data_IF_317314723327
#
_entry.id   IF_317314723327
#
_cell.length_a   1.000
_cell.length_b   1.000
_cell.length_c   1.000
_cell.angle_alpha   90.00
_cell.angle_beta   90.00
_cell.angle_gamma   90.00
#
_symmetry.space_group_name_H-M   'P 1'
#
loop_
_entity.id
_entity.type
_entity.pdbx_description
1 polymer ?
2 polymer ?
3 polymer ?
4 non-polymer ?
5 non-polymer ?
6 non-polymer ?
7 non-polymer ?
8 non-polymer ?
9 water ?
#
# COMPACT_ATOMS: atom_id res chain seq x y z
N UNK A 1 12.63 13.00 7.86
CA UNK A 1 13.35 13.84 6.91
C UNK A 1 12.49 14.35 5.77
N UNK A 2 12.44 13.58 4.68
CA UNK A 2 11.64 13.98 3.54
C UNK A 2 10.23 13.40 3.66
N UNK A 3 9.30 14.03 2.95
CA UNK A 3 7.89 13.68 3.07
C UNK A 3 7.24 13.77 1.70
N UNK A 4 6.07 13.10 1.59
CA UNK A 4 5.36 13.08 0.33
C UNK A 4 3.86 13.17 0.61
N UNK A 5 3.15 13.78 -0.33
CA UNK A 5 1.69 13.68 -0.41
C UNK A 5 1.34 13.00 -1.72
N UNK A 6 0.53 11.96 -1.67
CA UNK A 6 0.23 11.23 -2.88
C UNK A 6 -1.24 10.88 -2.89
N UNK A 7 -1.85 10.99 -4.05
CA UNK A 7 -3.20 10.51 -4.28
C UNK A 7 -3.14 9.32 -5.22
N UNK A 8 -3.92 8.29 -4.88
CA UNK A 8 -4.00 7.01 -5.60
C UNK A 8 -5.42 6.83 -6.09
N UNK A 9 -5.59 6.81 -7.41
CA UNK A 9 -6.89 6.68 -8.05
C UNK A 9 -6.96 5.33 -8.72
N UNK A 10 -8.10 4.65 -8.53
CA UNK A 10 -8.37 3.38 -9.20
C UNK A 10 -9.77 3.46 -9.79
N UNK A 11 -9.90 3.19 -11.07
CA UNK A 11 -11.21 3.06 -11.71
C UNK A 11 -11.26 1.72 -12.43
N UNK A 12 -12.35 0.97 -12.26
CA UNK A 12 -12.42 -0.39 -12.77
C UNK A 12 -13.74 -0.54 -13.50
N UNK A 13 -13.70 -0.86 -14.79
CA UNK A 13 -14.97 -1.12 -15.47
C UNK A 13 -15.53 -2.48 -15.09
N UNK A 14 -16.84 -2.60 -15.25
CA UNK A 14 -17.56 -3.82 -14.87
C UNK A 14 -18.77 -3.94 -15.78
N UNK A 15 -18.55 -4.35 -17.03
CA UNK A 15 -19.66 -4.43 -17.99
C UNK A 15 -20.80 -5.29 -17.47
N UNK A 16 -21.99 -4.76 -17.60
CA UNK A 16 -23.18 -5.44 -17.11
C UNK A 16 -23.48 -5.20 -15.65
N UNK A 17 -22.62 -4.47 -14.94
CA UNK A 17 -22.76 -4.23 -13.51
C UNK A 17 -22.68 -2.75 -13.23
N UNK A 18 -23.22 -1.93 -14.10
CA UNK A 18 -23.22 -0.48 -13.90
C UNK A 18 -21.96 0.16 -14.43
N UNK A 19 -21.72 1.38 -13.98
CA UNK A 19 -20.63 2.18 -14.47
C UNK A 19 -19.37 1.90 -13.66
N UNK A 20 -18.20 2.23 -14.18
CA UNK A 20 -16.95 1.94 -13.45
C UNK A 20 -16.88 2.63 -12.10
N UNK A 21 -16.47 1.87 -11.09
CA UNK A 21 -16.29 2.40 -9.74
C UNK A 21 -15.03 3.23 -9.73
N UNK A 22 -15.07 4.36 -9.04
CA UNK A 22 -13.87 5.21 -8.86
C UNK A 22 -13.58 5.29 -7.37
N UNK A 23 -12.32 5.07 -6.99
CA UNK A 23 -11.86 5.21 -5.61
C UNK A 23 -10.65 6.11 -5.65
N UNK A 24 -10.62 7.09 -4.76
CA UNK A 24 -9.43 7.91 -4.55
C UNK A 24 -9.05 7.82 -3.08
N UNK A 25 -7.78 7.59 -2.80
CA UNK A 25 -7.26 7.68 -1.44
C UNK A 25 -6.07 8.61 -1.43
N UNK A 26 -5.93 9.38 -0.36
CA UNK A 26 -4.82 10.32 -0.19
C UNK A 26 -3.96 9.90 0.98
N UNK A 27 -2.62 10.01 0.82
CA UNK A 27 -1.66 9.66 1.85
C UNK A 27 -0.67 10.79 2.05
N UNK A 28 -0.27 11.01 3.29
CA UNK A 28 0.97 11.73 3.58
C UNK A 28 1.93 10.69 4.12
N UNK A 29 3.03 10.44 3.40
CA UNK A 29 3.94 9.34 3.76
C UNK A 29 3.13 8.04 3.83
N UNK A 30 3.22 7.28 4.93
CA UNK A 30 2.48 6.04 5.08
C UNK A 30 1.11 6.19 5.71
N UNK A 31 0.61 7.41 5.91
CA UNK A 31 -0.61 7.67 6.65
C UNK A 31 -1.71 8.08 5.67
N UNK A 32 -2.75 7.26 5.56
CA UNK A 32 -3.91 7.65 4.76
C UNK A 32 -4.67 8.75 5.49
N UNK A 33 -5.12 9.78 4.76
CA UNK A 33 -5.85 10.85 5.41
C UNK A 33 -7.18 11.19 4.78
N UNK A 34 -7.48 10.74 3.55
CA UNK A 34 -8.77 10.96 2.93
C UNK A 34 -9.12 9.75 2.08
N UNK A 35 -10.42 9.59 1.84
CA UNK A 35 -10.93 8.64 0.87
C UNK A 35 -12.17 9.18 0.17
N UNK A 36 -12.41 8.66 -1.02
CA UNK A 36 -13.65 8.90 -1.77
C UNK A 36 -13.98 7.63 -2.53
N UNK A 37 -15.26 7.25 -2.55
CA UNK A 37 -15.66 6.01 -3.24
C UNK A 37 -16.98 6.29 -3.93
N UNK A 38 -17.00 6.17 -5.27
CA UNK A 38 -18.24 6.42 -6.00
C UNK A 38 -19.32 5.38 -5.71
N UNK A 39 -18.99 4.21 -5.15
CA UNK A 39 -20.03 3.24 -4.78
C UNK A 39 -20.62 3.49 -3.40
N UNK A 40 -20.10 4.43 -2.62
CA UNK A 40 -20.72 4.73 -1.33
C UNK A 40 -22.15 5.20 -1.54
N UNK A 41 -23.00 4.97 -0.55
CA UNK A 41 -24.39 5.38 -0.67
C UNK A 41 -24.49 6.87 -0.95
N UNK A 42 -23.64 7.68 -0.31
CA UNK A 42 -23.58 9.12 -0.55
C UNK A 42 -22.12 9.50 -0.73
N UNK A 43 -21.61 9.43 -1.96
CA UNK A 43 -20.16 9.67 -2.18
C UNK A 43 -19.72 11.04 -1.69
N UNK A 44 -18.62 11.04 -0.94
CA UNK A 44 -18.12 12.25 -0.32
C UNK A 44 -16.66 12.00 0.04
N UNK A 45 -15.85 13.03 -0.07
CA UNK A 45 -14.52 12.92 0.48
C UNK A 45 -14.61 12.86 1.99
N UNK A 46 -13.99 11.87 2.59
CA UNK A 46 -14.13 11.64 4.02
C UNK A 46 -12.76 11.63 4.69
N UNK A 47 -12.66 12.17 5.91
CA UNK A 47 -11.40 12.11 6.65
C UNK A 47 -11.08 10.69 7.09
N UNK A 48 -9.78 10.38 7.09
CA UNK A 48 -9.28 9.09 7.54
C UNK A 48 -8.13 9.20 8.53
N UNK A 49 -7.77 10.41 8.94
CA UNK A 49 -6.76 10.64 9.97
C UNK A 49 -7.28 11.74 10.87
N UNK A 50 -6.95 11.73 12.16
CA UNK A 50 -7.55 12.73 13.05
C UNK A 50 -7.16 14.16 12.72
N UNK A 51 -5.92 14.40 12.29
CA UNK A 51 -5.47 15.79 12.12
C UNK A 51 -6.13 16.48 10.94
N UNK A 52 -6.73 15.76 9.99
CA UNK A 52 -7.39 16.40 8.86
C UNK A 52 -8.80 16.82 9.22
N UNK A 53 -9.34 16.34 10.34
CA UNK A 53 -10.74 16.62 10.64
C UNK A 53 -11.02 18.12 10.84
N UNK A 54 -10.02 18.89 11.29
CA UNK A 54 -10.20 20.32 11.51
C UNK A 54 -10.37 21.13 10.23
N UNK A 55 -10.11 20.57 9.06
CA UNK A 55 -10.38 21.33 7.85
C UNK A 55 -11.87 21.64 7.76
N UNK A 56 -12.20 22.83 7.26
CA UNK A 56 -13.57 23.28 7.26
C UNK A 56 -14.37 22.76 6.10
N UNK A 57 -15.64 23.17 6.05
CA UNK A 57 -16.54 22.63 5.04
C UNK A 57 -16.08 22.89 3.62
N UNK A 58 -15.39 24.00 3.36
CA UNK A 58 -14.96 24.25 1.98
C UNK A 58 -14.00 23.17 1.50
N UNK A 59 -13.13 22.68 2.39
CA UNK A 59 -12.20 21.61 2.03
C UNK A 59 -12.94 20.35 1.60
N UNK A 60 -13.93 19.93 2.39
CA UNK A 60 -14.67 18.71 2.10
C UNK A 60 -15.56 18.88 0.87
N UNK A 61 -16.16 20.06 0.73
CA UNK A 61 -17.03 20.32 -0.42
C UNK A 61 -16.22 20.34 -1.71
N UNK A 62 -15.11 21.07 -1.72
CA UNK A 62 -14.36 21.17 -2.96
C UNK A 62 -13.72 19.84 -3.35
N UNK A 63 -13.12 19.13 -2.39
CA UNK A 63 -12.58 17.81 -2.69
C UNK A 63 -13.66 16.84 -3.16
N UNK A 64 -14.87 16.95 -2.60
CA UNK A 64 -15.94 16.08 -3.09
C UNK A 64 -16.30 16.40 -4.53
N UNK A 65 -16.43 17.68 -4.85
CA UNK A 65 -16.72 18.07 -6.23
C UNK A 65 -15.62 17.58 -7.17
N UNK A 66 -14.35 17.75 -6.77
CA UNK A 66 -13.25 17.29 -7.61
C UNK A 66 -13.35 15.79 -7.84
N UNK A 67 -13.63 15.02 -6.78
CA UNK A 67 -13.70 13.57 -6.92
C UNK A 67 -14.91 13.13 -7.73
N UNK A 68 -16.04 13.84 -7.61
CA UNK A 68 -17.18 13.50 -8.45
C UNK A 68 -16.88 13.78 -9.92
N UNK A 69 -16.17 14.88 -10.22
CA UNK A 69 -15.78 15.12 -11.61
C UNK A 69 -14.79 14.06 -12.07
N UNK A 70 -13.83 13.69 -11.21
CA UNK A 70 -12.88 12.65 -11.58
C UNK A 70 -13.59 11.31 -11.85
N UNK A 71 -14.65 11.00 -11.10
CA UNK A 71 -15.36 9.76 -11.38
C UNK A 71 -15.80 9.74 -12.84
N UNK A 72 -16.35 10.86 -13.32
CA UNK A 72 -16.82 10.94 -14.71
C UNK A 72 -15.64 10.95 -15.69
N UNK A 73 -14.59 11.69 -15.38
CA UNK A 73 -13.43 11.75 -16.27
C UNK A 73 -12.82 10.37 -16.47
N UNK A 74 -12.69 9.60 -15.37
CA UNK A 74 -12.08 8.27 -15.48
C UNK A 74 -12.95 7.33 -16.31
N UNK A 75 -14.29 7.49 -16.24
CA UNK A 75 -15.13 6.64 -17.07
C UNK A 75 -14.92 6.96 -18.54
N UNK A 76 -14.76 8.23 -18.88
CA UNK A 76 -14.46 8.60 -20.27
C UNK A 76 -13.09 8.09 -20.68
N UNK A 77 -12.10 8.20 -19.79
CA UNK A 77 -10.76 7.66 -20.10
C UNK A 77 -10.83 6.17 -20.37
N UNK A 78 -11.59 5.41 -19.56
CA UNK A 78 -11.72 3.97 -19.79
C UNK A 78 -12.36 3.68 -21.15
N UNK A 79 -13.39 4.45 -21.52
CA UNK A 79 -13.96 4.26 -22.86
C UNK A 79 -12.92 4.53 -23.94
N UNK A 80 -12.11 5.60 -23.76
CA UNK A 80 -11.12 5.90 -24.79
C UNK A 80 -10.06 4.82 -24.87
N UNK A 81 -9.60 4.34 -23.71
CA UNK A 81 -8.56 3.33 -23.68
C UNK A 81 -9.02 2.03 -24.32
N UNK A 82 -10.29 1.64 -24.09
CA UNK A 82 -10.78 0.44 -24.74
C UNK A 82 -10.62 0.58 -26.25
N UNK A 83 -10.96 1.74 -26.80
CA UNK A 83 -10.81 1.94 -28.23
C UNK A 83 -9.36 1.99 -28.67
N UNK A 84 -8.47 2.63 -27.88
CA UNK A 84 -7.07 2.69 -28.29
C UNK A 84 -6.41 1.32 -28.39
N UNK A 85 -6.91 0.33 -27.65
CA UNK A 85 -6.40 -1.03 -27.70
C UNK A 85 -7.31 -1.97 -28.46
N UNK A 86 -8.29 -1.46 -29.18
CA UNK A 86 -9.19 -2.29 -29.99
C UNK A 86 -9.85 -3.38 -29.15
N UNK A 87 -10.22 -3.06 -27.91
CA UNK A 87 -10.74 -4.09 -27.02
C UNK A 87 -12.27 -4.16 -27.10
N UNK A 88 -12.79 -5.33 -26.77
CA UNK A 88 -14.24 -5.53 -26.81
C UNK A 88 -14.92 -4.85 -25.60
N UNK A 89 -16.24 -4.69 -25.73
CA UNK A 89 -17.00 -4.14 -24.62
C UNK A 89 -17.22 -5.15 -23.50
N UNK A 90 -16.83 -6.42 -23.69
CA UNK A 90 -17.19 -7.46 -22.72
C UNK A 90 -16.27 -7.50 -21.51
N UNK A 91 -15.04 -7.02 -21.62
CA UNK A 91 -14.10 -7.23 -20.55
C UNK A 91 -14.02 -6.09 -19.55
N UNK A 92 -13.57 -6.42 -18.35
CA UNK A 92 -13.29 -5.44 -17.32
C UNK A 92 -11.84 -4.97 -17.45
N UNK A 93 -11.64 -3.68 -17.28
CA UNK A 93 -10.32 -3.07 -17.38
C UNK A 93 -10.12 -2.09 -16.24
N UNK A 94 -8.84 -1.79 -15.96
CA UNK A 94 -8.47 -0.99 -14.80
C UNK A 94 -7.62 0.18 -15.25
N UNK A 95 -7.94 1.36 -14.75
CA UNK A 95 -7.11 2.55 -14.90
C UNK A 95 -6.67 3.01 -13.54
N UNK A 96 -5.37 3.14 -13.35
CA UNK A 96 -4.83 3.65 -12.10
C UNK A 96 -3.98 4.88 -12.36
N UNK A 97 -4.03 5.82 -11.43
CA UNK A 97 -3.20 7.01 -11.52
C UNK A 97 -2.66 7.34 -10.14
N UNK A 98 -1.43 7.79 -10.08
CA UNK A 98 -0.86 8.29 -8.84
C UNK A 98 -0.30 9.67 -9.16
N UNK A 99 -0.55 10.65 -8.30
CA UNK A 99 0.11 11.95 -8.46
C UNK A 99 0.41 12.55 -7.11
N UNK A 100 1.34 13.51 -7.09
CA UNK A 100 1.61 14.20 -5.84
C UNK A 100 3.03 14.74 -5.84
N UNK A 101 3.48 15.10 -4.66
CA UNK A 101 4.72 15.85 -4.51
C UNK A 101 5.53 15.36 -3.32
N UNK A 102 6.86 15.55 -3.40
CA UNK A 102 7.75 15.20 -2.31
C UNK A 102 8.47 16.48 -1.91
N UNK A 103 8.72 16.64 -0.62
CA UNK A 103 9.49 17.76 -0.10
C UNK A 103 10.60 17.23 0.79
N UNK A 104 11.66 18.04 0.91
CA UNK A 104 12.77 17.70 1.77
C UNK A 104 12.53 18.15 3.19
N UNK A 105 13.58 18.07 4.02
CA UNK A 105 13.42 18.44 5.43
C UNK A 105 13.06 19.89 5.64
N UNK A 106 13.47 20.78 4.75
CA UNK A 106 13.14 22.18 4.84
C UNK A 106 11.84 22.53 4.16
N UNK A 107 11.05 21.54 3.76
CA UNK A 107 9.79 21.81 3.10
C UNK A 107 9.89 22.19 1.64
N UNK A 108 11.08 22.17 1.04
CA UNK A 108 11.22 22.58 -0.35
C UNK A 108 10.88 21.42 -1.27
N UNK A 109 10.27 21.75 -2.40
CA UNK A 109 9.93 20.73 -3.39
C UNK A 109 11.17 19.96 -3.83
N UNK A 110 11.08 18.64 -3.70
CA UNK A 110 12.07 17.72 -4.21
C UNK A 110 11.70 17.30 -5.62
N UNK A 111 10.48 16.79 -5.82
CA UNK A 111 10.01 16.51 -7.16
C UNK A 111 8.52 16.25 -7.12
N UNK A 112 7.93 16.30 -8.30
CA UNK A 112 6.51 16.00 -8.50
C UNK A 112 6.30 14.73 -9.28
N UNK A 113 5.06 14.19 -9.24
CA UNK A 113 4.75 12.95 -9.91
C UNK A 113 3.37 13.03 -10.52
N UNK A 114 3.21 12.43 -11.71
CA UNK A 114 1.90 12.11 -12.25
C UNK A 114 2.09 10.94 -13.20
N UNK A 115 1.55 9.79 -12.86
CA UNK A 115 1.76 8.61 -13.69
C UNK A 115 0.49 7.78 -13.73
N UNK A 116 0.29 7.09 -14.84
CA UNK A 116 -0.93 6.31 -15.10
C UNK A 116 -0.56 4.92 -15.58
N UNK A 117 -1.44 3.95 -15.28
CA UNK A 117 -1.29 2.59 -15.75
C UNK A 117 -2.64 2.07 -16.21
N UNK A 118 -2.62 1.26 -17.26
CA UNK A 118 -3.81 0.59 -17.78
C UNK A 118 -3.62 -0.91 -17.70
N UNK A 119 -4.58 -1.57 -17.07
CA UNK A 119 -4.48 -3.01 -16.84
C UNK A 119 -3.17 -3.43 -16.16
N UNK A 120 -2.70 -2.59 -15.24
CA UNK A 120 -1.52 -2.89 -14.45
C UNK A 120 -0.21 -2.60 -15.10
N UNK A 121 -0.22 -2.03 -16.31
CA UNK A 121 1.00 -1.74 -17.06
C UNK A 121 1.17 -0.23 -17.22
N UNK A 122 2.40 0.26 -17.03
CA UNK A 122 2.62 1.69 -17.23
C UNK A 122 2.12 2.15 -18.58
N UNK A 123 1.41 3.28 -18.58
CA UNK A 123 0.81 3.85 -19.76
C UNK A 123 1.42 5.18 -20.15
N UNK A 124 1.34 6.19 -19.28
CA UNK A 124 1.97 7.49 -19.53
C UNK A 124 2.39 8.08 -18.21
N UNK A 125 3.50 8.81 -18.22
CA UNK A 125 3.97 9.44 -17.00
C UNK A 125 4.52 10.80 -17.33
N UNK A 126 4.28 11.75 -16.46
CA UNK A 126 4.95 13.05 -16.49
C UNK A 126 6.42 12.88 -16.11
N UNK A 127 7.32 13.43 -16.92
CA UNK A 127 8.74 13.31 -16.59
C UNK A 127 9.07 14.22 -15.41
N UNK A 128 10.23 13.97 -14.79
CA UNK A 128 10.65 14.76 -13.62
C UNK A 128 10.71 16.25 -13.92
N UNK A 129 10.95 16.64 -15.17
CA UNK A 129 10.96 18.06 -15.52
C UNK A 129 9.58 18.72 -15.42
N UNK A 130 8.52 17.95 -15.22
CA UNK A 130 7.16 18.50 -15.15
C UNK A 130 6.77 19.24 -16.43
N UNK A 131 7.36 18.83 -17.57
CA UNK A 131 7.18 19.55 -18.83
C UNK A 131 7.04 18.64 -20.03
N UNK A 132 7.30 17.34 -19.90
CA UNK A 132 7.27 16.41 -21.02
C UNK A 132 6.75 15.08 -20.50
N UNK A 133 6.37 14.20 -21.41
CA UNK A 133 5.73 12.94 -21.08
C UNK A 133 6.54 11.76 -21.62
N UNK A 134 6.39 10.62 -20.97
CA UNK A 134 6.91 9.36 -21.48
C UNK A 134 5.73 8.43 -21.70
N UNK A 135 5.48 8.09 -22.95
CA UNK A 135 4.38 7.23 -23.35
C UNK A 135 4.89 5.83 -23.61
N UNK A 136 4.16 4.83 -23.09
CA UNK A 136 4.62 3.43 -23.15
C UNK A 136 4.50 2.80 -24.54
N UNK A 137 3.56 3.26 -25.37
CA UNK A 137 3.27 2.57 -26.63
C UNK A 137 2.47 3.52 -27.51
N UNK A 138 2.01 3.02 -28.68
CA UNK A 138 1.36 3.93 -29.62
C UNK A 138 -0.01 4.38 -29.14
N UNK A 139 -0.68 3.62 -28.27
CA UNK A 139 -1.92 4.10 -27.67
C UNK A 139 -1.65 5.30 -26.77
N UNK A 140 -0.65 5.18 -25.90
CA UNK A 140 -0.30 6.28 -25.00
C UNK A 140 0.20 7.50 -25.76
N UNK A 141 0.73 7.31 -26.97
CA UNK A 141 1.13 8.46 -27.77
C UNK A 141 -0.09 9.28 -28.20
N UNK A 142 -1.27 8.65 -28.38
CA UNK A 142 -2.48 9.42 -28.63
C UNK A 142 -2.78 10.33 -27.46
N UNK A 143 -2.70 9.80 -26.24
CA UNK A 143 -2.91 10.62 -25.05
C UNK A 143 -1.85 11.69 -24.96
N UNK A 144 -0.59 11.34 -25.22
CA UNK A 144 0.48 12.33 -25.17
C UNK A 144 0.18 13.49 -26.13
N UNK A 145 -0.25 13.21 -27.36
CA UNK A 145 -0.51 14.29 -28.30
C UNK A 145 -1.65 15.15 -27.82
N UNK A 146 -2.71 14.53 -27.26
CA UNK A 146 -3.83 15.30 -26.75
C UNK A 146 -3.39 16.20 -25.59
N UNK A 147 -2.54 15.68 -24.71
CA UNK A 147 -2.12 16.45 -23.55
C UNK A 147 -1.12 17.51 -23.92
N UNK A 148 -0.29 17.29 -24.95
CA UNK A 148 0.56 18.36 -25.46
C UNK A 148 -0.27 19.49 -26.07
N UNK A 149 -1.30 19.16 -26.85
CA UNK A 149 -2.13 20.19 -27.47
C UNK A 149 -2.86 21.00 -26.42
N UNK A 150 -3.22 20.39 -25.29
CA UNK A 150 -3.96 21.07 -24.23
C UNK A 150 -3.06 21.64 -23.15
N UNK A 151 -1.74 21.54 -23.30
CA UNK A 151 -0.79 22.09 -22.30
C UNK A 151 -1.07 21.54 -20.89
N UNK A 152 -1.29 20.22 -20.82
CA UNK A 152 -1.59 19.59 -19.54
C UNK A 152 -0.37 19.58 -18.63
N UNK A 153 0.83 19.41 -19.19
CA UNK A 153 2.00 19.39 -18.33
C UNK A 153 2.12 20.70 -17.56
N UNK A 154 1.80 21.82 -18.22
CA UNK A 154 1.87 23.11 -17.56
C UNK A 154 0.87 23.21 -16.42
N UNK A 155 -0.34 22.64 -16.62
CA UNK A 155 -1.32 22.59 -15.54
C UNK A 155 -0.79 21.78 -14.37
N UNK A 156 -0.21 20.61 -14.66
CA UNK A 156 0.33 19.78 -13.59
C UNK A 156 1.46 20.49 -12.89
N UNK A 157 2.36 21.13 -13.64
CA UNK A 157 3.47 21.80 -12.98
C UNK A 157 2.95 22.86 -12.02
N UNK A 158 1.95 23.65 -12.45
CA UNK A 158 1.43 24.68 -11.55
C UNK A 158 0.83 24.07 -10.29
N UNK A 159 0.10 22.96 -10.43
CA UNK A 159 -0.50 22.31 -9.27
C UNK A 159 0.58 21.74 -8.36
N UNK A 160 1.55 21.05 -8.93
CA UNK A 160 2.50 20.31 -8.10
C UNK A 160 3.40 21.27 -7.34
N UNK A 161 3.82 22.37 -7.98
CA UNK A 161 4.68 23.34 -7.32
C UNK A 161 3.93 24.31 -6.44
N UNK A 162 2.61 24.40 -6.57
CA UNK A 162 1.81 25.33 -5.81
C UNK A 162 0.97 24.60 -4.79
N UNK A 163 -0.29 24.34 -5.15
CA UNK A 163 -1.26 23.69 -4.26
C UNK A 163 -0.69 22.45 -3.57
N UNK A 164 -0.04 21.56 -4.32
CA UNK A 164 0.36 20.29 -3.73
C UNK A 164 1.35 20.50 -2.60
N UNK A 165 2.42 21.24 -2.85
CA UNK A 165 3.42 21.42 -1.78
C UNK A 165 2.87 22.29 -0.66
N UNK A 166 2.01 23.28 -0.97
CA UNK A 166 1.44 24.10 0.09
C UNK A 166 0.61 23.24 1.03
N UNK A 167 -0.21 22.36 0.46
CA UNK A 167 -1.06 21.54 1.30
C UNK A 167 -0.26 20.44 2.02
N UNK A 168 0.77 19.88 1.38
CA UNK A 168 1.63 18.93 2.11
C UNK A 168 2.24 19.59 3.33
N UNK A 169 2.80 20.80 3.16
CA UNK A 169 3.36 21.51 4.31
C UNK A 169 2.31 21.75 5.39
N UNK A 170 1.08 22.13 4.99
CA UNK A 170 0.02 22.35 5.96
C UNK A 170 -0.32 21.07 6.71
N UNK A 171 -0.43 19.96 6.00
CA UNK A 171 -0.72 18.68 6.66
C UNK A 171 0.39 18.28 7.62
N UNK A 172 1.65 18.45 7.19
CA UNK A 172 2.77 18.10 8.06
C UNK A 172 2.75 18.89 9.36
N UNK A 173 2.34 20.16 9.30
CA UNK A 173 2.23 20.95 10.52
C UNK A 173 1.04 20.49 11.38
N UNK A 174 -0.14 20.33 10.78
CA UNK A 174 -1.31 19.93 11.55
C UNK A 174 -1.15 18.55 12.16
N UNK A 175 -0.51 17.63 11.45
CA UNK A 175 -0.27 16.30 11.95
C UNK A 175 1.13 16.08 12.48
N UNK A 176 1.83 17.12 12.95
CA UNK A 176 3.25 16.97 13.25
C UNK A 176 3.52 15.93 14.33
N UNK A 177 2.59 15.78 15.30
CA UNK A 177 2.84 14.86 16.42
C UNK A 177 2.89 13.40 16.00
N UNK A 178 2.34 13.06 14.82
CA UNK A 178 2.39 11.72 14.26
C UNK A 178 3.19 11.66 12.96
N UNK A 179 2.91 12.56 12.02
CA UNK A 179 3.56 12.51 10.73
C UNK A 179 5.04 12.79 10.82
N UNK A 180 5.47 13.57 11.81
CA UNK A 180 6.89 13.87 11.98
C UNK A 180 7.48 13.17 13.20
N UNK A 181 6.86 12.07 13.64
CA UNK A 181 7.36 11.26 14.73
C UNK A 181 7.72 9.90 14.17
N UNK A 182 8.99 9.52 14.26
CA UNK A 182 9.40 8.18 13.85
C UNK A 182 9.39 7.27 15.07
N UNK A 183 8.62 6.19 15.00
CA UNK A 183 8.55 5.23 16.09
C UNK A 183 9.48 4.08 15.82
N UNK A 184 10.45 3.79 16.67
CA UNK A 184 11.41 2.72 16.35
C UNK A 184 10.78 1.34 16.46
N UNK A 185 11.37 0.36 15.77
CA UNK A 185 10.94 -1.03 15.97
C UNK A 185 11.29 -1.55 17.34
N UNK A 186 10.38 -2.36 17.88
CA UNK A 186 10.69 -3.24 18.99
C UNK A 186 11.16 -4.53 18.37
N UNK A 187 12.29 -5.06 18.83
CA UNK A 187 12.96 -6.14 18.13
C UNK A 187 13.22 -7.32 19.05
N UNK A 188 13.25 -8.50 18.48
CA UNK A 188 13.69 -9.69 19.20
C UNK A 188 14.00 -10.78 18.19
N UNK A 189 14.74 -11.78 18.63
CA UNK A 189 15.12 -12.91 17.79
C UNK A 189 14.53 -14.16 18.39
N UNK A 190 13.86 -14.95 17.56
CA UNK A 190 13.35 -16.24 17.99
C UNK A 190 14.12 -17.37 17.34
N UNK A 191 14.02 -18.54 17.96
CA UNK A 191 14.76 -19.71 17.53
C UNK A 191 13.80 -20.88 17.50
N UNK A 192 13.77 -21.59 16.36
CA UNK A 192 12.87 -22.73 16.24
C UNK A 192 13.64 -23.88 15.57
N UNK A 193 13.94 -24.98 16.27
CA UNK A 193 14.57 -26.11 15.57
C UNK A 193 13.70 -26.60 14.42
N UNK A 194 14.36 -27.03 13.34
CA UNK A 194 13.72 -27.63 12.18
C UNK A 194 13.97 -29.14 12.11
N UNK A 195 15.03 -29.62 12.75
CA UNK A 195 15.46 -30.99 12.73
C UNK A 195 16.65 -31.06 13.67
N UNK A 196 17.27 -32.22 13.82
CA UNK A 196 18.47 -32.33 14.65
C UNK A 196 19.61 -31.49 14.09
N UNK A 197 19.54 -31.14 12.81
CA UNK A 197 20.67 -30.58 12.09
C UNK A 197 20.61 -29.07 11.95
N UNK A 198 19.42 -28.45 12.05
CA UNK A 198 19.22 -27.08 11.63
C UNK A 198 18.14 -26.43 12.49
N UNK A 199 18.18 -25.11 12.56
CA UNK A 199 17.17 -24.32 13.24
C UNK A 199 16.92 -23.03 12.46
N UNK A 200 15.74 -22.45 12.64
CA UNK A 200 15.42 -21.14 12.08
C UNK A 200 15.69 -20.07 13.12
N UNK A 201 16.43 -19.04 12.75
CA UNK A 201 16.49 -17.80 13.52
C UNK A 201 15.65 -16.77 12.80
N UNK A 202 14.75 -16.10 13.54
CA UNK A 202 13.89 -15.10 12.95
C UNK A 202 14.05 -13.81 13.72
N UNK A 203 14.36 -12.75 13.01
CA UNK A 203 14.53 -11.45 13.62
C UNK A 203 13.29 -10.62 13.33
N UNK A 204 12.69 -10.09 14.38
CA UNK A 204 11.40 -9.42 14.33
C UNK A 204 11.58 -7.93 14.55
N UNK A 205 10.84 -7.13 13.79
CA UNK A 205 10.72 -5.71 14.03
C UNK A 205 9.23 -5.38 14.07
N UNK A 206 8.76 -4.84 15.19
CA UNK A 206 7.34 -4.58 15.40
C UNK A 206 7.14 -3.14 15.83
N UNK A 207 6.01 -2.56 15.43
CA UNK A 207 5.60 -1.28 15.99
C UNK A 207 6.29 -0.05 15.42
N UNK A 208 6.88 -0.13 14.24
CA UNK A 208 7.68 0.98 13.72
C UNK A 208 6.90 1.84 12.72
N UNK A 209 7.30 3.10 12.61
CA UNK A 209 6.71 4.01 11.64
C UNK A 209 7.83 5.01 11.34
N UNK A 210 8.08 5.37 10.07
CA UNK A 210 7.40 4.93 8.86
C UNK A 210 7.83 3.52 8.49
N UNK A 211 7.32 3.04 7.36
CA UNK A 211 7.52 1.65 6.95
C UNK A 211 8.94 1.35 6.49
N UNK A 212 9.68 2.34 6.01
CA UNK A 212 11.06 2.09 5.59
C UNK A 212 11.91 1.55 6.73
N UNK A 213 12.59 0.43 6.48
CA UNK A 213 13.40 -0.24 7.49
C UNK A 213 14.38 -1.13 6.75
N UNK A 214 15.53 -1.38 7.36
CA UNK A 214 16.48 -2.34 6.83
C UNK A 214 16.66 -3.41 7.88
N UNK A 215 16.40 -4.65 7.51
CA UNK A 215 16.48 -5.79 8.39
C UNK A 215 17.27 -6.86 7.66
N UNK A 216 18.46 -7.20 8.17
CA UNK A 216 19.30 -8.15 7.47
C UNK A 216 19.95 -9.11 8.46
N UNK A 217 20.27 -10.30 7.97
CA UNK A 217 21.10 -11.26 8.70
C UNK A 217 22.51 -11.31 8.10
N UNK A 218 23.50 -11.37 8.98
CA UNK A 218 24.88 -11.62 8.57
C UNK A 218 25.37 -12.89 9.24
N UNK A 219 26.23 -13.60 8.53
CA UNK A 219 26.94 -14.77 9.04
C UNK A 219 28.42 -14.43 8.98
N UNK A 220 29.08 -14.45 10.12
CA UNK A 220 30.49 -14.05 10.18
C UNK A 220 30.70 -12.68 9.54
N UNK A 221 29.71 -11.80 9.70
CA UNK A 221 29.82 -10.44 9.19
C UNK A 221 29.51 -10.26 7.72
N UNK A 222 29.12 -11.32 7.01
CA UNK A 222 28.79 -11.25 5.59
C UNK A 222 27.27 -11.32 5.39
N UNK A 223 26.74 -10.46 4.53
CA UNK A 223 25.29 -10.44 4.30
C UNK A 223 24.80 -11.78 3.75
N UNK A 224 23.66 -12.24 4.27
CA UNK A 224 23.05 -13.50 3.85
C UNK A 224 21.87 -13.28 2.92
N UNK A 225 22.03 -12.44 1.91
CA UNK A 225 20.87 -11.99 1.13
C UNK A 225 20.11 -13.17 0.51
N UNK A 226 20.82 -14.05 -0.20
CA UNK A 226 20.14 -15.13 -0.89
C UNK A 226 19.52 -16.14 0.07
N UNK A 227 20.08 -16.28 1.26
CA UNK A 227 19.63 -17.30 2.21
C UNK A 227 18.59 -16.78 3.19
N UNK A 228 18.26 -15.50 3.13
CA UNK A 228 17.31 -14.93 4.08
C UNK A 228 15.90 -14.92 3.47
N UNK A 229 14.92 -15.38 4.25
CA UNK A 229 13.51 -15.18 3.91
C UNK A 229 13.06 -13.88 4.56
N UNK A 230 12.64 -12.93 3.75
CA UNK A 230 12.27 -11.58 4.20
C UNK A 230 10.84 -11.32 3.78
N UNK A 231 9.91 -11.26 4.75
CA UNK A 231 8.52 -10.97 4.39
C UNK A 231 8.35 -9.50 4.04
N UNK A 232 7.33 -9.21 3.23
CA UNK A 232 6.97 -7.83 2.94
C UNK A 232 6.58 -7.10 4.23
N UNK A 233 7.00 -5.84 4.33
CA UNK A 233 6.57 -5.01 5.45
C UNK A 233 5.04 -4.90 5.43
N UNK A 234 4.43 -5.08 6.58
CA UNK A 234 2.97 -5.26 6.65
C UNK A 234 2.38 -4.33 7.71
N UNK A 235 1.17 -3.85 7.50
CA UNK A 235 0.58 -2.91 8.46
C UNK A 235 -0.02 -3.61 9.66
N UNK A 236 0.23 -3.03 10.84
CA UNK A 236 -0.38 -3.60 12.03
C UNK A 236 -1.84 -3.21 12.20
N UNK A 237 -2.28 -2.11 11.59
CA UNK A 237 -3.64 -1.61 11.74
C UNK A 237 -3.78 -0.46 12.70
N UNK A 238 -2.71 -0.08 13.40
CA UNK A 238 -2.67 1.00 14.39
C UNK A 238 -1.68 2.08 13.97
N UNK A 239 -1.43 2.20 12.67
CA UNK A 239 -0.47 3.13 12.07
C UNK A 239 0.91 2.52 11.87
N UNK A 240 1.28 1.55 12.69
CA UNK A 240 2.64 1.02 12.64
C UNK A 240 2.74 -0.17 11.68
N UNK A 241 4.00 -0.61 11.50
CA UNK A 241 4.33 -1.67 10.58
C UNK A 241 5.09 -2.78 11.29
N UNK A 242 5.18 -3.92 10.62
CA UNK A 242 5.89 -5.09 11.13
C UNK A 242 6.69 -5.71 10.00
N UNK A 243 7.77 -6.40 10.35
CA UNK A 243 8.54 -7.13 9.37
C UNK A 243 9.36 -8.18 10.10
N UNK A 244 9.70 -9.27 9.41
CA UNK A 244 10.69 -10.20 9.95
C UNK A 244 11.58 -10.73 8.85
N UNK A 245 12.72 -11.26 9.28
CA UNK A 245 13.68 -11.89 8.39
C UNK A 245 14.17 -13.15 9.06
N UNK A 246 14.28 -14.23 8.30
CA UNK A 246 14.66 -15.53 8.87
C UNK A 246 15.77 -16.18 8.07
N UNK A 247 16.60 -16.93 8.79
CA UNK A 247 17.69 -17.73 8.21
C UNK A 247 17.64 -19.09 8.85
N UNK A 248 17.99 -20.11 8.06
CA UNK A 248 18.15 -21.46 8.56
C UNK A 248 19.62 -21.67 8.84
N UNK A 249 19.93 -22.11 10.06
CA UNK A 249 21.32 -22.17 10.51
C UNK A 249 21.64 -23.58 11.00
N UNK A 250 22.88 -24.04 10.86
CA UNK A 250 23.27 -25.34 11.42
C UNK A 250 23.21 -25.31 12.93
N UNK A 251 22.76 -26.42 13.53
CA UNK A 251 22.71 -26.53 14.98
C UNK A 251 24.08 -26.20 15.57
N UNK A 252 24.09 -25.36 16.60
CA UNK A 252 25.33 -25.00 17.25
C UNK A 252 26.05 -23.79 16.67
N UNK A 253 25.65 -23.30 15.51
CA UNK A 253 26.32 -22.16 14.89
C UNK A 253 25.58 -20.85 15.11
N UNK A 254 24.61 -20.83 16.01
CA UNK A 254 23.75 -19.66 16.13
C UNK A 254 24.50 -18.38 16.44
N UNK A 255 25.61 -18.46 17.18
CA UNK A 255 26.30 -17.23 17.54
C UNK A 255 27.09 -16.63 16.40
N UNK A 256 27.19 -17.32 15.26
CA UNK A 256 27.81 -16.72 14.09
C UNK A 256 26.90 -15.78 13.35
N UNK A 257 25.62 -15.71 13.71
CA UNK A 257 24.64 -14.93 12.99
C UNK A 257 24.23 -13.72 13.77
N UNK A 258 24.12 -12.60 13.07
CA UNK A 258 23.69 -11.36 13.70
C UNK A 258 22.63 -10.72 12.84
N UNK A 259 21.62 -10.16 13.48
CA UNK A 259 20.58 -9.43 12.78
C UNK A 259 20.81 -7.95 12.94
N UNK A 260 20.73 -7.23 11.84
CA UNK A 260 21.02 -5.81 11.83
C UNK A 260 19.76 -5.05 11.45
N UNK A 261 19.45 -4.02 12.24
CA UNK A 261 18.22 -3.25 12.07
C UNK A 261 18.60 -1.79 11.96
N UNK A 262 18.13 -1.14 10.89
CA UNK A 262 18.23 0.31 10.80
C UNK A 262 16.85 0.89 10.55
N UNK A 263 16.57 1.97 11.27
CA UNK A 263 15.28 2.65 11.18
C UNK A 263 15.42 4.05 11.74
N UNK A 264 14.66 4.98 11.16
CA UNK A 264 14.79 6.40 11.51
C UNK A 264 14.48 6.67 12.99
N UNK A 265 13.67 5.83 13.62
CA UNK A 265 13.33 6.07 15.02
C UNK A 265 14.33 5.57 16.02
N UNK A 266 15.34 4.83 15.58
CA UNK A 266 16.34 4.28 16.49
C UNK A 266 17.43 5.30 16.74
N UNK A 267 17.83 5.43 18.00
CA UNK A 267 19.01 6.25 18.32
C UNK A 267 20.26 5.76 17.60
N UNK A 268 20.42 4.44 17.51
CA UNK A 268 21.57 3.82 16.86
C UNK A 268 21.07 2.56 16.18
N UNK A 269 21.68 2.15 15.08
CA UNK A 269 21.36 0.83 14.51
C UNK A 269 21.57 -0.28 15.54
N UNK A 270 20.79 -1.33 15.41
CA UNK A 270 20.83 -2.43 16.35
C UNK A 270 21.55 -3.62 15.75
N UNK A 271 22.26 -4.36 16.60
CA UNK A 271 22.79 -5.67 16.26
C UNK A 271 22.24 -6.63 17.28
N UNK A 272 21.53 -7.64 16.82
CA UNK A 272 20.88 -8.59 17.71
C UNK A 272 21.40 -9.97 17.42
N UNK A 273 21.48 -10.78 18.46
CA UNK A 273 21.79 -12.19 18.33
C UNK A 273 20.74 -12.98 19.09
N UNK A 274 20.64 -14.27 18.77
CA UNK A 274 19.80 -15.12 19.58
C UNK A 274 20.37 -15.19 20.98
N UNK A 275 19.50 -14.97 21.97
CA UNK A 275 19.90 -15.01 23.37
C UNK A 275 19.23 -16.22 23.98
N UNK A 276 19.91 -17.38 24.03
CA UNK A 276 19.36 -18.66 24.50
C UNK A 276 19.08 -18.67 26.00
N UNK B 1 -5.51 20.08 -1.47
CA UNK B 1 -6.58 19.70 -2.37
C UNK B 1 -6.07 18.74 -3.40
N UNK B 2 -6.94 17.83 -3.82
CA UNK B 2 -6.77 17.11 -5.07
C UNK B 2 -6.93 18.05 -6.25
N UNK B 3 -6.74 17.49 -7.45
CA UNK B 3 -7.00 18.25 -8.68
C UNK B 3 -7.92 17.44 -9.58
N UNK B 4 -8.57 18.14 -10.50
CA UNK B 4 -9.34 17.48 -11.55
C UNK B 4 -8.39 16.93 -12.59
N UNK B 5 -8.40 15.62 -12.74
CA UNK B 5 -7.49 14.96 -13.67
C UNK B 5 -7.94 15.12 -15.12
N UNK B 6 -7.01 14.93 -16.02
CA UNK B 6 -7.27 15.13 -17.43
C UNK B 6 -7.67 13.81 -18.10
N UNK B 7 -8.64 13.88 -19.02
CA UNK B 7 -9.09 12.70 -19.75
C UNK B 7 -7.96 12.14 -20.61
N UNK B 8 -7.74 10.82 -20.56
CA UNK B 8 -6.73 10.15 -21.39
C UNK B 8 -7.19 10.00 -22.84
N UNK C 1 -5.08 -10.90 -20.48
CA UNK C 1 -4.12 -9.89 -20.02
C UNK C 1 -3.25 -10.47 -18.92
N UNK C 2 -2.26 -9.70 -18.48
CA UNK C 2 -1.33 -10.18 -17.47
C UNK C 2 -1.93 -9.96 -16.09
N UNK C 3 -1.93 -11.00 -15.27
CA UNK C 3 -2.47 -10.93 -13.92
C UNK C 3 -1.39 -11.30 -12.90
N UNK C 4 -1.61 -10.87 -11.65
CA UNK C 4 -0.66 -11.08 -10.57
C UNK C 4 -1.40 -11.70 -9.39
N UNK C 5 -0.85 -12.79 -8.85
CA UNK C 5 -1.52 -13.49 -7.76
C UNK C 5 -1.18 -12.87 -6.40
N UNK C 6 -2.10 -12.89 -5.43
CA UNK C 6 -1.82 -12.23 -4.15
C UNK C 6 -0.83 -12.98 -3.29
N UNK C 7 0.02 -12.20 -2.63
CA UNK C 7 0.73 -12.63 -1.44
C UNK C 7 -0.21 -12.48 -0.27
N UNK C 8 -0.04 -13.34 0.73
CA UNK C 8 -0.94 -13.38 1.87
C UNK C 8 -0.14 -13.53 3.14
N UNK C 9 -0.39 -12.66 4.13
CA UNK C 9 0.16 -12.83 5.48
C UNK C 9 -0.97 -12.71 6.49
N UNK C 10 -0.95 -13.58 7.50
CA UNK C 10 -1.94 -13.58 8.57
C UNK C 10 -1.20 -13.46 9.88
N UNK C 11 -1.63 -12.52 10.72
CA UNK C 11 -0.82 -12.16 11.89
C UNK C 11 -1.68 -11.30 12.80
N UNK C 12 -1.18 -11.11 14.02
CA UNK C 12 -1.91 -10.28 14.97
C UNK C 12 -1.30 -8.88 15.06
N UNK C 13 -2.14 -7.92 15.45
CA UNK C 13 -1.68 -6.54 15.61
C UNK C 13 -0.67 -6.42 16.74
N UNK C 14 -0.98 -7.04 17.88
CA UNK C 14 -0.11 -7.02 19.05
C UNK C 14 0.39 -8.43 19.31
N UNK C 15 1.48 -8.58 20.06
CA UNK C 15 1.93 -9.94 20.40
C UNK C 15 0.79 -10.70 21.08
N UNK C 16 0.55 -11.92 20.61
CA UNK C 16 -0.60 -12.70 21.06
C UNK C 16 -0.41 -13.19 22.49
N UNK C 17 -1.45 -13.03 23.30
CA UNK C 17 -1.47 -13.54 24.66
C UNK C 17 -2.84 -14.15 24.86
N UNK C 18 -2.90 -15.43 25.24
CA UNK C 18 -4.19 -16.09 25.38
C UNK C 18 -5.06 -15.34 26.37
N UNK C 19 -6.32 -15.14 25.99
CA UNK C 19 -7.28 -14.45 26.80
C UNK C 19 -7.26 -12.94 26.72
N UNK C 20 -6.35 -12.36 25.93
CA UNK C 20 -6.23 -10.92 25.80
C UNK C 20 -6.74 -10.49 24.43
N UNK C 21 -7.67 -9.54 24.42
CA UNK C 21 -8.24 -9.08 23.16
C UNK C 21 -7.15 -8.49 22.27
N UNK C 22 -7.30 -8.67 20.95
CA UNK C 22 -6.27 -8.33 19.96
C UNK C 22 -7.00 -8.12 18.64
N UNK C 23 -6.23 -7.94 17.57
CA UNK C 23 -6.78 -7.87 16.23
C UNK C 23 -6.07 -8.89 15.37
N UNK C 24 -6.86 -9.63 14.60
CA UNK C 24 -6.38 -10.60 13.63
C UNK C 24 -6.40 -9.93 12.26
N UNK C 25 -5.26 -9.94 11.59
CA UNK C 25 -5.04 -9.28 10.31
C UNK C 25 -4.77 -10.31 9.21
N UNK C 26 -5.33 -10.06 8.02
CA UNK C 26 -4.95 -10.80 6.83
C UNK C 26 -4.59 -9.72 5.80
N UNK C 27 -3.31 -9.63 5.47
CA UNK C 27 -2.82 -8.62 4.54
C UNK C 27 -2.57 -9.29 3.21
N UNK C 28 -3.27 -8.84 2.17
CA UNK C 28 -3.15 -9.37 0.82
C UNK C 28 -2.53 -8.28 -0.04
N UNK C 29 -1.51 -8.63 -0.81
CA UNK C 29 -0.81 -7.60 -1.55
C UNK C 29 -0.26 -8.20 -2.84
N UNK C 30 0.22 -7.33 -3.73
CA UNK C 30 0.87 -7.81 -4.92
C UNK C 30 -0.05 -8.32 -6.01
N UNK C 31 -1.36 -8.06 -5.91
CA UNK C 31 -2.29 -8.69 -6.85
C UNK C 31 -2.82 -7.72 -7.89
N UNK C 32 -3.25 -8.29 -9.02
CA UNK C 32 -3.88 -7.54 -10.09
C UNK C 32 -4.68 -8.56 -10.89
N UNK C 33 -5.96 -8.30 -11.19
CA UNK C 33 -6.73 -7.08 -10.93
C UNK C 33 -7.19 -6.95 -9.48
N UNK C 34 -7.93 -5.89 -9.15
CA UNK C 34 -8.22 -5.56 -7.76
C UNK C 34 -9.32 -6.41 -7.13
N UNK C 35 -10.17 -7.06 -7.92
CA UNK C 35 -11.23 -7.87 -7.32
C UNK C 35 -10.62 -9.05 -6.57
N UNK C 36 -11.03 -9.22 -5.30
CA UNK C 36 -10.46 -10.27 -4.47
C UNK C 36 -11.48 -10.57 -3.39
N UNK C 37 -11.50 -11.81 -2.92
CA UNK C 37 -12.41 -12.21 -1.87
C UNK C 37 -11.57 -12.74 -0.72
N UNK C 38 -11.76 -12.15 0.46
CA UNK C 38 -10.96 -12.54 1.63
C UNK C 38 -11.92 -12.82 2.76
N UNK C 39 -11.76 -13.98 3.40
CA UNK C 39 -12.49 -14.33 4.62
C UNK C 39 -11.50 -14.61 5.74
N UNK C 40 -11.86 -14.22 6.95
CA UNK C 40 -11.13 -14.64 8.12
C UNK C 40 -11.92 -15.79 8.73
N UNK C 41 -11.23 -16.83 9.17
CA UNK C 41 -11.86 -18.04 9.68
C UNK C 41 -11.49 -18.26 11.14
N UNK C 42 -12.47 -18.73 11.92
CA UNK C 42 -12.24 -19.20 13.26
C UNK C 42 -12.71 -20.64 13.28
N UNK C 43 -11.79 -21.56 13.56
CA UNK C 43 -12.09 -22.99 13.56
C UNK C 43 -12.80 -23.41 12.27
N UNK C 44 -12.31 -22.85 11.16
CA UNK C 44 -12.78 -23.20 9.85
C UNK C 44 -14.01 -22.46 9.37
N UNK C 45 -14.67 -21.66 10.22
CA UNK C 45 -15.90 -20.97 9.86
C UNK C 45 -15.65 -19.47 9.66
N UNK C 46 -16.39 -18.88 8.73
CA UNK C 46 -16.19 -17.47 8.40
C UNK C 46 -16.59 -16.57 9.57
N UNK C 47 -15.70 -15.63 9.92
CA UNK C 47 -15.99 -14.60 10.91
C UNK C 47 -16.83 -13.50 10.25
N UNK C 48 -17.91 -13.08 10.93
CA UNK C 48 -18.82 -12.06 10.41
C UNK C 48 -18.27 -10.67 10.69
N UNK C 49 -18.62 -9.71 9.81
CA UNK C 49 -18.36 -8.28 10.04
C UNK C 49 -16.87 -7.91 10.03
N UNK C 50 -16.06 -8.67 9.30
CA UNK C 50 -14.66 -8.31 9.13
C UNK C 50 -14.58 -7.01 8.36
N UNK C 51 -13.67 -6.12 8.77
CA UNK C 51 -13.51 -4.86 8.08
C UNK C 51 -12.28 -4.92 7.18
N UNK C 52 -12.21 -4.00 6.23
CA UNK C 52 -11.03 -3.92 5.38
C UNK C 52 -10.67 -2.47 5.07
N UNK C 53 -9.40 -2.28 4.74
CA UNK C 53 -8.89 -0.97 4.38
C UNK C 53 -9.42 -0.52 3.00
N UNK C 54 -9.19 0.75 2.70
CA UNK C 54 -9.56 1.30 1.40
C UNK C 54 -8.55 0.88 0.35
N UNK C 55 -9.05 0.48 -0.82
CA UNK C 55 -8.22 -0.04 -1.89
C UNK C 55 -7.14 0.97 -2.29
N UNK C 56 -5.88 0.51 -2.29
CA UNK C 56 -4.77 1.32 -2.78
C UNK C 56 -3.76 0.38 -3.44
N UNK C 57 -2.65 0.96 -3.91
CA UNK C 57 -1.73 0.16 -4.69
C UNK C 57 -0.31 0.67 -4.46
N UNK C 58 0.63 -0.20 -4.77
CA UNK C 58 2.05 0.01 -4.57
C UNK C 58 2.68 0.65 -5.80
N UNK C 59 3.98 0.94 -5.71
CA UNK C 59 4.66 1.62 -6.81
C UNK C 59 4.59 0.82 -8.09
N UNK C 60 4.55 -0.51 -8.00
CA UNK C 60 4.47 -1.37 -9.17
C UNK C 60 3.05 -1.59 -9.66
N UNK C 61 2.09 -0.86 -9.12
CA UNK C 61 0.67 -0.82 -9.52
C UNK C 61 -0.11 -2.00 -8.96
N UNK C 62 0.54 -2.91 -8.24
CA UNK C 62 -0.20 -4.01 -7.64
C UNK C 62 -0.98 -3.53 -6.42
N UNK C 63 -2.14 -4.15 -6.20
CA UNK C 63 -3.03 -3.71 -5.14
C UNK C 63 -2.69 -4.33 -3.81
N UNK C 64 -3.17 -3.70 -2.73
CA UNK C 64 -3.03 -4.29 -1.40
C UNK C 64 -4.26 -3.91 -0.57
N UNK C 65 -4.64 -4.81 0.34
CA UNK C 65 -5.76 -4.60 1.27
C UNK C 65 -5.41 -5.28 2.58
N UNK C 66 -5.84 -4.66 3.69
CA UNK C 66 -5.79 -5.28 5.01
C UNK C 66 -7.20 -5.60 5.48
N UNK C 67 -7.46 -6.86 5.77
CA UNK C 67 -8.70 -7.30 6.38
C UNK C 67 -8.42 -7.57 7.85
N UNK C 68 -9.35 -7.17 8.73
CA UNK C 68 -9.05 -7.28 10.15
C UNK C 68 -10.31 -7.42 10.97
N UNK C 69 -10.15 -8.00 12.15
CA UNK C 69 -11.25 -8.16 13.09
C UNK C 69 -10.69 -8.30 14.49
N UNK C 70 -11.46 -7.86 15.48
CA UNK C 70 -11.08 -8.15 16.86
C UNK C 70 -11.20 -9.64 17.12
N UNK C 71 -10.26 -10.16 17.90
CA UNK C 71 -10.34 -11.53 18.38
C UNK C 71 -9.60 -11.64 19.70
N UNK C 72 -9.95 -12.68 20.45
CA UNK C 72 -9.23 -13.01 21.67
C UNK C 72 -8.60 -14.37 21.46
N UNK C 73 -7.30 -14.46 21.26
CA UNK C 73 -6.68 -15.75 21.04
C UNK C 73 -6.84 -16.63 22.27
N UNK C 74 -6.93 -17.93 22.02
CA UNK C 74 -6.94 -18.93 23.07
C UNK C 74 -6.03 -20.05 22.64
N UNK C 75 -5.80 -20.99 23.56
CA UNK C 75 -4.99 -22.15 23.23
C UNK C 75 -5.68 -23.03 22.20
N UNK C 76 -7.01 -23.16 22.26
CA UNK C 76 -7.70 -24.15 21.44
C UNK C 76 -8.04 -23.62 20.05
N UNK C 77 -8.40 -22.34 19.93
CA UNK C 77 -9.00 -21.83 18.70
C UNK C 77 -7.95 -21.68 17.60
N UNK C 78 -8.31 -22.10 16.38
CA UNK C 78 -7.45 -21.94 15.22
C UNK C 78 -8.01 -20.82 14.36
N UNK C 79 -7.12 -19.97 13.83
CA UNK C 79 -7.54 -18.89 12.95
C UNK C 79 -6.82 -19.03 11.63
N UNK C 80 -7.45 -18.49 10.59
CA UNK C 80 -6.89 -18.56 9.24
C UNK C 80 -7.48 -17.44 8.39
N UNK C 81 -6.87 -17.24 7.22
CA UNK C 81 -7.38 -16.39 6.18
C UNK C 81 -7.57 -17.23 4.92
N UNK C 82 -8.69 -17.01 4.22
CA UNK C 82 -9.02 -17.71 2.99
C UNK C 82 -9.21 -16.68 1.88
N UNK C 83 -8.46 -16.83 0.80
CA UNK C 83 -8.39 -15.84 -0.25
C UNK C 83 -8.77 -16.48 -1.59
N UNK C 84 -9.63 -15.80 -2.34
CA UNK C 84 -9.87 -16.19 -3.72
C UNK C 84 -9.61 -15.00 -4.65
N UNK C 85 -9.16 -15.31 -5.85
CA UNK C 85 -8.73 -14.32 -6.83
C UNK C 85 -8.77 -15.01 -8.19
N UNK C 86 -8.89 -14.23 -9.26
CA UNK C 86 -8.96 -14.83 -10.60
C UNK C 86 -7.76 -15.70 -10.92
N UNK C 87 -6.59 -15.39 -10.34
CA UNK C 87 -5.38 -16.18 -10.58
C UNK C 87 -5.33 -17.51 -9.83
N UNK C 88 -6.26 -17.78 -8.91
CA UNK C 88 -6.23 -18.99 -8.09
C UNK C 88 -7.31 -19.96 -8.57
N UNK C 89 -6.91 -21.20 -8.84
CA UNK C 89 -7.89 -22.20 -9.25
C UNK C 89 -8.79 -22.64 -8.11
N UNK C 90 -8.35 -22.47 -6.86
CA UNK C 90 -9.18 -22.73 -5.70
C UNK C 90 -8.76 -21.78 -4.59
N UNK C 91 -9.62 -21.52 -3.61
CA UNK C 91 -9.25 -20.62 -2.52
C UNK C 91 -7.98 -21.10 -1.83
N UNK C 92 -7.16 -20.14 -1.42
CA UNK C 92 -5.93 -20.42 -0.71
C UNK C 92 -6.15 -20.10 0.75
N UNK C 93 -5.85 -21.05 1.63
CA UNK C 93 -5.98 -20.87 3.06
C UNK C 93 -4.60 -20.75 3.68
N UNK C 94 -4.40 -19.71 4.47
CA UNK C 94 -3.16 -19.51 5.23
C UNK C 94 -3.55 -19.49 6.69
N UNK C 95 -2.95 -20.40 7.47
CA UNK C 95 -3.25 -20.48 8.89
C UNK C 95 -2.45 -19.45 9.67
N UNK C 96 -3.08 -18.91 10.72
CA UNK C 96 -2.37 -18.06 11.66
C UNK C 96 -1.45 -18.90 12.52
N UNK C 97 -0.18 -18.55 12.50
CA UNK C 97 0.85 -19.22 13.27
C UNK C 97 1.50 -18.09 14.08
N UNK C 98 1.38 -18.14 15.40
CA UNK C 98 1.82 -16.96 16.15
C UNK C 98 3.32 -16.72 16.04
N UNK C 99 4.09 -17.70 15.57
CA UNK C 99 5.52 -17.50 15.33
C UNK C 99 5.82 -16.89 13.97
N UNK C 100 4.81 -16.37 13.27
CA UNK C 100 5.02 -15.78 11.94
C UNK C 100 4.14 -14.53 11.65
X LIG D 1 5.75 5.07 -17.33
X LIG D 1 7.11 5.53 -17.44
X LIG D 1 4.82 5.72 -18.36
X LIG D 1 5.14 5.40 -19.71
X LIG E 1 3.87 5.78 -5.38
X LIG E 1 3.77 4.91 -4.25
X LIG E 1 3.72 5.00 -6.68
X LIG E 1 2.34 4.79 -7.03
X LIG F 1 -0.48 0.32 -20.73
X LIG F 1 0.73 0.37 -21.52
X LIG F 1 -1.57 -0.53 -21.40
X LIG F 1 -1.87 -1.73 -20.68
X LIG G 1 -16.89 -5.73 -7.62
X LIG G 1 -16.27 -5.59 -8.90
X LIG G 1 -17.36 -4.35 -7.17
X LIG G 1 -18.60 -4.12 -7.80
X LIG H 1 8.96 -14.08 2.07
X LIG H 1 7.90 -14.95 2.48
X LIG H 1 8.46 -13.13 0.99
X LIG H 1 9.56 -12.32 0.56
X LIG I 1 -13.56 4.16 -27.77
X LIG I 1 -13.60 5.37 -28.52
X LIG I 1 -14.94 3.69 -27.36
X LIG I 1 -14.83 2.66 -26.36
X LIG J 1 -21.39 4.08 3.59
X LIG J 1 -20.23 3.26 3.60
X LIG J 1 -21.98 4.07 2.18
X LIG J 1 -22.22 2.72 1.75
X LIG K 1 -11.24 0.22 -20.79
X LIG L 1 -20.10 10.18 -7.88
X LIG M 1 -17.44 -5.92 -29.27
X LIG M 1 -16.19 -5.43 -29.85
X LIG M 1 -17.32 -7.36 -29.00
X LIG M 1 -18.57 -5.72 -30.18
X LIG M 1 -17.71 -5.22 -28.02
X LIG N 1 -15.47 -2.00 -0.67
X LIG N 1 -16.11 -1.06 0.19
X LIG N 1 -16.37 -3.21 -0.85
X LIG N 1 -15.65 -4.39 -0.46
X LIG O 1 -13.68 -13.56 19.05
X LIG O 1 -12.81 -13.34 20.15
X LIG O 1 -13.14 -14.73 18.25
X LIG O 1 -11.83 -14.97 18.78
X LIG P 1 5.78 0.14 -2.63
X LIG P 1 4.93 1.05 -2.86
X LIG P 1 6.73 -0.06 -3.44
X LIG P 1 5.69 -0.58 -1.59
X LIG Q 1 -8.73 -7.84 27.14
X LIG R 1 -12.51 -16.31 0.43
#
# INVERSE_FOLDING_TARGET
GSHSMRYFHTSVSRPGRGEPRFISVGYVDGTQFVRFDSDAASPRTEPRAPWIEQEGPEYWDRNTQISKTNTQTYRESLRNLRGYYNQSEAGSHTLQRMYGCDVGPDGRLLRGHDQSAYDGKDYIALNEDLSSWTAADTAAQITQRKWEAARVAEQLRAYLEGTCVEWLRRHLENGKETLQRADPPKTHVTHHPISDHEATLRCWALGFYPAEITLTWQRDGEDQTQDTELVETRPAGDRTFQKWAAVVVPSGEEQRYTCHVQHEGLPKPLTLRWEP
YERMCNIL
MIQRTPKIQVYSRHPAENGKSNFLNCYVSGFHPSDIEVDLLKNGERIEKVEHSDLSFSKDWSFYLLYYTEFTPTEKDEYACRVNHVTLSQPKIVKWDRDM
EDO C1 O1 C2 O2
EDO C1 O1 C2 O2
EDO C1 O1 C2 O2
EDO C1 O1 C2 O2
EDO C1 O1 C2 O2
EDO C1 O1 C2 O2
EDO C1 O1 C2 O2
MG MG
K K
SO4 S O1 O2 O3 O4
EDO C1 O1 C2 O2
EDO C1 O1 C2 O2
NO3 N O1 O2 O3
K K
K K
#
